data_IF_792514991364
#
_entry.id   IF_792514991364
#
_cell.length_a   1.000
_cell.length_b   1.000
_cell.length_c   1.000
_cell.angle_alpha   90.00
_cell.angle_beta   90.00
_cell.angle_gamma   90.00
#
_symmetry.space_group_name_H-M   'P 1'
#
loop_
_entity.id
_entity.type
_entity.pdbx_description
1 polymer ?
#
# COMPACT_ATOMS: atom_id res chain seq x y z
N UNK A 1 -15.98 -60.95 -34.39
CA UNK A 1 -14.86 -60.91 -34.21
C UNK A 1 -14.80 -59.50 -34.05
N UNK A 2 -13.99 -59.00 -32.76
CA UNK A 2 -13.12 -57.76 -32.79
C UNK A 2 -13.67 -56.37 -32.65
N UNK A 3 -13.82 -55.90 -31.37
CA UNK A 3 -13.11 -54.80 -31.30
C UNK A 3 -12.96 -53.81 -32.07
N UNK A 4 -12.91 -52.58 -32.36
CA UNK A 4 -11.71 -51.63 -32.44
C UNK A 4 -12.68 -49.84 -31.92
N UNK A 5 -12.49 -49.63 -30.80
CA UNK A 5 -12.83 -48.39 -30.22
C UNK A 5 -11.60 -47.33 -30.28
N UNK A 6 -11.53 -46.87 -31.26
CA UNK A 6 -10.53 -46.14 -31.32
C UNK A 6 -10.37 -44.76 -30.62
N UNK A 7 -9.69 -43.93 -29.69
CA UNK A 7 -9.01 -43.33 -28.42
C UNK A 7 -9.02 -42.01 -28.91
N UNK A 8 -9.46 -41.39 -29.15
CA UNK A 8 -9.12 -39.96 -29.42
C UNK A 8 -9.65 -38.78 -29.04
N UNK A 9 -10.93 -38.79 -28.13
CA UNK A 9 -11.90 -37.59 -27.19
C UNK A 9 -11.63 -37.09 -26.01
N UNK A 10 -10.20 -37.45 -25.63
CA UNK A 10 -9.73 -36.67 -24.21
C UNK A 10 -9.44 -35.45 -24.27
N UNK A 11 -8.46 -35.22 -25.34
CA UNK A 11 -8.06 -33.66 -25.41
C UNK A 11 -8.77 -32.57 -25.90
N UNK A 12 -9.51 -32.47 -26.51
CA UNK A 12 -10.23 -31.88 -26.97
C UNK A 12 -11.86 -31.18 -26.03
N UNK A 13 -12.32 -32.15 -25.27
CA UNK A 13 -12.69 -31.81 -23.71
C UNK A 13 -11.77 -30.54 -22.89
N UNK A 14 -10.41 -30.75 -23.03
CA UNK A 14 -9.36 -30.07 -22.02
C UNK A 14 -9.09 -28.28 -22.98
N UNK A 15 -8.75 -28.52 -24.35
CA UNK A 15 -8.67 -27.79 -24.90
C UNK A 15 -10.07 -26.41 -24.79
N UNK A 16 -11.47 -27.08 -25.16
CA UNK A 16 -12.52 -26.45 -25.10
C UNK A 16 -12.54 -25.29 -23.55
N UNK A 17 -12.19 -26.07 -22.44
CA UNK A 17 -11.81 -25.87 -20.68
C UNK A 17 -10.91 -24.58 -20.86
N UNK A 18 -10.17 -24.33 -21.16
CA UNK A 18 -9.00 -24.02 -20.94
C UNK A 18 -9.41 -22.62 -22.45
N UNK A 19 -10.31 -22.85 -23.24
CA UNK A 19 -10.74 -21.54 -24.08
C UNK A 19 -12.05 -20.99 -23.55
N UNK A 20 -12.85 -21.51 -22.99
CA UNK A 20 -13.28 -21.01 -22.05
C UNK A 20 -13.27 -20.63 -20.74
N UNK A 21 -11.59 -20.84 -20.39
CA UNK A 21 -11.49 -20.51 -19.06
C UNK A 21 -10.77 -19.14 -19.58
N UNK A 22 -10.28 -18.71 -20.31
CA UNK A 22 -9.56 -17.81 -21.36
C UNK A 22 -10.58 -16.75 -21.52
N UNK A 23 -12.15 -16.60 -22.11
CA UNK A 23 -13.38 -16.26 -22.30
C UNK A 23 -13.50 -15.93 -21.04
N UNK A 24 -13.32 -16.45 -20.21
CA UNK A 24 -14.37 -16.26 -18.95
C UNK A 24 -13.31 -15.02 -18.35
N UNK A 25 -11.59 -15.33 -18.10
CA UNK A 25 -11.01 -14.53 -17.36
C UNK A 25 -11.51 -12.95 -18.50
N UNK A 26 -11.56 -12.73 -19.81
CA UNK A 26 -11.93 -11.47 -20.31
C UNK A 26 -13.03 -10.88 -19.69
N UNK A 27 -14.16 -11.95 -19.35
CA UNK A 27 -15.42 -10.63 -19.22
C UNK A 27 -15.60 -10.46 -17.33
N UNK A 28 -14.68 -11.02 -16.98
CA UNK A 28 -14.78 -10.54 -15.25
C UNK A 28 -13.69 -9.45 -15.05
N UNK A 29 -13.03 -8.71 -15.99
CA UNK A 29 -11.97 -7.96 -15.54
C UNK A 29 -12.52 -6.61 -16.43
N UNK A 30 -14.16 -6.05 -16.04
CA UNK A 30 -14.60 -5.00 -16.36
C UNK A 30 -14.88 -3.88 -15.00
N UNK A 31 -14.67 -4.57 -14.02
CA UNK A 31 -14.73 -3.41 -12.79
C UNK A 31 -13.37 -3.81 -11.93
N UNK A 32 -11.93 -3.59 -12.12
CA UNK A 32 -10.95 -2.77 -11.43
C UNK A 32 -9.63 -2.99 -11.67
N UNK A 33 -9.49 -1.67 -12.48
CA UNK A 33 -8.02 -0.85 -12.96
C UNK A 33 -6.97 -2.02 -13.34
N UNK A 34 -7.46 -2.75 -14.50
CA UNK A 34 -5.95 -2.76 -14.68
C UNK A 34 -5.24 -1.44 -15.71
N UNK A 35 -4.05 -1.15 -14.52
CA UNK A 35 -3.63 -0.39 -15.13
C UNK A 35 -2.51 -0.60 -16.64
N UNK A 36 -3.10 -0.02 -17.73
CA UNK A 36 -2.28 -0.10 -18.79
C UNK A 36 -0.89 0.69 -18.78
N UNK A 37 0.13 -0.75 -18.95
CA UNK A 37 1.01 -0.27 -19.29
C UNK A 37 2.25 -1.60 -18.79
N UNK A 38 2.50 -2.04 -19.97
CA UNK A 38 4.34 -2.70 -20.23
C UNK A 38 4.00 -4.55 -19.71
N UNK A 39 2.77 -5.09 -19.71
CA UNK A 39 2.82 -6.51 -19.65
C UNK A 39 3.13 -7.20 -21.28
N UNK A 40 2.76 -6.65 -22.06
CA UNK A 40 2.82 -7.29 -23.36
C UNK A 40 4.39 -8.24 -23.32
N UNK A 41 5.14 -7.58 -23.06
CA UNK A 41 6.83 -8.22 -23.37
C UNK A 41 7.35 -9.07 -22.26
N UNK A 42 6.77 -9.33 -21.08
CA UNK A 42 7.33 -10.55 -20.56
C UNK A 42 7.07 -11.96 -20.97
N UNK A 43 8.41 -12.57 -20.52
CA UNK A 43 7.75 -13.85 -21.06
C UNK A 43 6.49 -14.88 -20.53
N UNK A 44 6.12 -15.55 -21.09
CA UNK A 44 4.89 -15.79 -20.17
C UNK A 44 4.89 -16.66 -18.61
N UNK A 45 6.18 -17.44 -18.57
CA UNK A 45 6.09 -17.82 -17.47
C UNK A 45 6.38 -16.92 -16.26
N UNK A 46 7.05 -15.64 -16.41
CA UNK A 46 6.78 -14.46 -15.41
C UNK A 46 5.21 -13.81 -15.11
N UNK A 47 4.66 -13.84 -16.16
CA UNK A 47 3.80 -13.60 -16.20
C UNK A 47 2.60 -14.56 -15.44
N UNK A 48 2.83 -15.44 -15.48
CA UNK A 48 1.78 -16.79 -14.81
C UNK A 48 2.32 -16.93 -12.86
N UNK A 49 3.62 -16.61 -12.77
CA UNK A 49 4.18 -16.77 -11.82
C UNK A 49 3.82 -15.75 -10.89
N UNK A 50 4.05 -14.28 -11.66
CA UNK A 50 2.94 -12.84 -10.24
C UNK A 50 1.65 -13.03 -10.52
N UNK A 51 1.23 -13.54 -11.83
CA UNK A 51 -0.65 -13.67 -11.25
C UNK A 51 -1.04 -14.39 -10.45
N UNK A 52 -0.12 -15.73 -10.03
CA UNK A 52 -0.62 -16.99 -9.34
C UNK A 52 -0.44 -16.34 -7.57
N UNK A 53 0.76 -15.51 -7.54
CA UNK A 53 1.37 -14.80 -6.05
C UNK A 53 0.13 -14.14 -5.72
N UNK A 54 -0.63 -13.97 -4.57
CA UNK A 54 -1.46 -13.22 -3.35
C UNK A 54 -1.48 -11.66 -3.29
N UNK A 55 -2.25 -10.70 -4.53
CA UNK A 55 -1.53 -9.95 -4.16
C UNK A 55 -1.07 -9.16 -2.84
N UNK A 56 -1.39 -9.29 -1.61
CA UNK A 56 -0.54 -9.08 -0.48
C UNK A 56 0.67 -9.52 -0.74
N UNK A 57 1.62 -10.31 -1.16
CA UNK A 57 2.89 -10.57 -1.22
C UNK A 57 3.49 -9.61 -2.52
N UNK A 58 2.88 -9.32 -3.79
CA UNK A 58 2.93 -8.28 -4.58
C UNK A 58 3.28 -7.11 -4.22
N UNK A 59 2.02 -6.83 -3.49
CA UNK A 59 1.80 -5.09 -3.06
C UNK A 59 3.35 -5.01 -1.61
N UNK A 60 3.80 -6.14 -1.08
CA UNK A 60 4.61 -5.78 0.41
C UNK A 60 6.19 -5.79 -0.35
N UNK A 61 6.26 -6.73 -1.27
CA UNK A 61 7.58 -6.44 -2.37
C UNK A 61 7.96 -4.96 -3.48
N UNK A 62 6.66 -4.29 -3.83
CA UNK A 62 6.62 -3.42 -4.46
C UNK A 62 6.61 -2.20 -3.03
N UNK A 63 6.33 -2.40 -2.18
CA UNK A 63 6.63 -1.30 -1.27
C UNK A 63 8.00 -1.06 -0.16
N UNK A 64 8.40 -2.40 -0.28
CA UNK A 64 9.47 -2.88 0.07
C UNK A 64 11.15 -2.13 -0.99
N UNK A 65 10.55 -2.33 -2.11
CA UNK A 65 11.25 -1.58 -3.44
C UNK A 65 11.41 -0.36 -3.35
N UNK A 66 10.41 0.35 -3.18
CA UNK A 66 10.09 2.13 -2.97
C UNK A 66 11.21 2.20 -1.72
N UNK A 67 10.88 1.74 -0.57
CA UNK A 67 11.45 2.30 0.53
C UNK A 67 13.18 2.06 0.15
N UNK A 68 13.67 1.44 -0.42
CA UNK A 68 15.17 0.71 -0.48
C UNK A 68 15.66 2.00 -1.85
N UNK A 69 14.48 2.34 -2.68
CA UNK A 69 15.13 3.28 -4.04
C UNK A 69 14.92 4.65 -3.37
N UNK A 70 13.82 5.17 -2.29
CA UNK A 70 13.89 6.33 -2.16
C UNK A 70 14.18 6.20 -0.54
N UNK A 71 14.63 6.17 0.12
CA UNK A 71 14.66 6.28 2.08
C UNK A 71 14.51 7.46 2.11
N UNK A 72 15.25 8.39 1.75
CA UNK A 72 14.60 9.81 2.17
C UNK A 72 13.18 10.65 2.44
N UNK A 73 12.41 9.41 1.21
CA UNK A 73 11.07 9.86 1.68
C UNK A 73 10.20 9.18 2.26
N UNK A 74 10.57 8.04 2.79
CA UNK A 74 10.37 7.33 3.70
C UNK A 74 10.03 7.99 5.48
N UNK A 75 11.38 8.50 5.02
CA UNK A 75 12.10 9.44 6.24
C UNK A 75 11.63 10.12 6.84
N UNK A 76 11.24 11.54 6.04
CA UNK A 76 10.33 12.28 5.69
C UNK A 76 8.81 12.30 6.07
N UNK A 77 8.17 11.18 5.67
CA UNK A 77 7.13 10.54 5.62
C UNK A 77 6.91 9.99 6.86
N UNK A 78 7.75 9.15 7.95
CA UNK A 78 7.59 9.26 9.22
C UNK A 78 7.81 10.06 10.11
N UNK A 79 8.50 10.92 9.57
CA UNK A 79 8.87 12.28 10.53
C UNK A 79 7.60 12.91 10.93
N UNK A 80 6.71 13.19 9.51
CA UNK A 80 5.56 13.79 9.15
C UNK A 80 4.55 12.91 10.27
N UNK A 81 4.51 11.86 10.17
CA UNK A 81 3.54 10.95 10.62
C UNK A 81 3.86 10.91 12.25
N UNK A 82 5.18 11.26 12.70
CA UNK A 82 4.79 11.37 14.12
C UNK A 82 4.68 12.63 14.71
N UNK A 83 5.07 13.66 13.69
CA UNK A 83 4.69 15.06 13.86
C UNK A 83 2.73 15.35 14.04
N UNK A 84 2.11 14.59 12.82
CA UNK A 84 0.94 14.44 13.07
C UNK A 84 0.17 13.70 14.16
N UNK A 85 0.49 12.59 14.22
CA UNK A 85 -0.12 12.12 16.16
C UNK A 85 0.62 12.79 16.89
N UNK A 86 1.63 13.54 17.29
CA UNK A 86 2.21 14.68 18.17
C UNK A 86 0.95 15.88 18.48
N UNK A 87 0.72 16.27 17.46
CA UNK A 87 0.00 17.41 16.86
C UNK A 87 -2.31 16.59 17.84
N UNK A 88 -2.00 15.60 16.96
CA UNK A 88 -3.46 15.20 17.42
C UNK A 88 -3.59 14.80 18.91
N UNK A 89 -2.39 14.21 19.40
CA UNK A 89 -2.08 14.54 20.40
C UNK A 89 -2.32 15.52 21.52
N UNK A 90 -1.99 16.28 21.27
CA UNK A 90 -1.67 17.80 21.58
C UNK A 90 -3.51 17.92 21.83
N UNK A 91 -3.68 17.84 20.38
CA UNK A 91 -5.32 18.26 20.39
C UNK A 91 -6.35 18.22 21.52
N UNK A 92 -6.37 16.91 21.57
CA UNK A 92 -7.31 15.94 22.43
C UNK A 92 -6.84 16.31 24.00
N UNK A 93 -5.34 16.36 24.31
CA UNK A 93 -4.99 16.84 25.72
C UNK A 93 -5.73 18.41 25.97
N UNK A 94 -5.61 19.40 24.96
CA UNK A 94 -6.35 20.45 24.35
C UNK A 94 -7.81 20.61 25.33
N UNK A 95 -8.26 19.86 24.47
CA UNK A 95 -9.99 19.31 24.70
C UNK A 95 -9.83 18.25 26.57
N UNK A 96 -9.16 17.53 26.61
CA UNK A 96 -9.44 16.85 27.75
C UNK A 96 -9.43 17.84 28.82
N UNK A 97 -8.29 18.66 28.61
CA UNK A 97 -8.21 20.37 29.96
C UNK A 97 -9.27 21.09 30.14
N UNK A 98 -10.34 21.12 28.73
CA UNK A 98 -11.25 22.15 28.40
C UNK A 98 -12.42 22.00 29.24
N UNK A 99 -12.66 20.42 29.17
CA UNK A 99 -13.76 19.59 29.66
C UNK A 99 -13.59 19.35 31.03
N UNK A 100 -12.47 19.00 31.81
CA UNK A 100 -12.45 19.02 33.24
C UNK A 100 -12.62 20.41 33.68
N UNK A 101 -11.26 21.51 33.17
CA UNK A 101 -11.99 22.93 33.40
C UNK A 101 -13.67 23.24 33.77
N UNK A 102 -14.69 23.06 32.74
CA UNK A 102 -15.79 22.81 32.72
C UNK A 102 -16.33 22.69 33.93
N UNK A 103 -15.71 21.33 34.02
CA UNK A 103 -16.94 20.35 35.14
C UNK A 103 -16.42 20.74 36.68
N UNK A 104 -15.29 21.34 36.74
CA UNK A 104 -14.58 21.72 37.79
C UNK A 104 -15.22 23.04 38.56
N UNK A 105 -15.80 23.80 37.34
CA UNK A 105 -16.29 25.27 37.70
C UNK A 105 -17.88 25.10 38.12
N UNK A 106 -17.80 25.30 39.46
CA UNK A 106 -19.10 25.70 40.04
C UNK A 106 -19.02 26.72 40.27
N UNK A 107 -20.49 27.55 39.93
CA UNK A 107 -20.62 29.12 39.92
C UNK A 107 -20.62 29.87 38.72
N UNK A 108 -21.18 31.23 38.93
CA UNK A 108 -21.17 32.23 37.59
C UNK A 108 -19.61 32.18 37.21
N UNK A 109 -19.62 30.77 36.05
CA UNK A 109 -18.55 30.91 35.20
C UNK A 109 -17.85 32.08 34.32
N UNK A 110 -18.67 33.19 34.30
CA UNK A 110 -17.98 34.50 33.32
C UNK A 110 -16.92 34.81 35.06
N UNK A 111 -17.20 34.65 35.81
CA UNK A 111 -16.61 35.22 37.21
C UNK A 111 -15.28 34.68 37.38
N UNK A 112 -14.91 33.84 36.47
CA UNK A 112 -13.34 32.88 36.94
C UNK A 112 -12.42 33.23 36.16
N UNK A 113 -11.70 34.25 36.36
CA UNK A 113 -10.76 34.95 35.29
C UNK A 113 -9.96 34.04 35.15
N UNK A 114 -9.51 33.07 35.75
CA UNK A 114 -8.63 32.00 35.36
C UNK A 114 -8.31 30.78 34.67
N UNK A 115 -9.88 31.01 34.52
CA UNK A 115 -10.75 29.86 33.44
C UNK A 115 -10.58 30.40 32.30
N UNK A 116 -10.91 31.86 31.73
CA UNK A 116 -11.63 32.99 30.66
C UNK A 116 -9.71 32.84 30.31
N UNK A 117 -9.03 33.16 30.93
CA UNK A 117 -7.12 32.90 30.61
C UNK A 117 -7.04 31.83 29.79
N UNK A 118 -7.17 30.73 30.60
CA UNK A 118 -7.02 29.49 30.12
C UNK A 118 -7.73 28.90 28.95
N UNK A 119 -8.90 29.11 28.64
CA UNK A 119 -9.82 29.10 27.38
C UNK A 119 -9.40 29.50 26.18
N UNK A 120 -8.89 31.23 26.63
CA UNK A 120 -8.67 32.11 25.64
C UNK A 120 -7.27 31.73 25.03
N UNK A 121 -5.92 30.98 25.71
CA UNK A 121 -4.61 30.22 25.49
C UNK A 121 -4.97 29.53 24.60
N UNK A 122 -5.72 28.40 25.56
CA UNK A 122 -6.21 27.17 24.56
C UNK A 122 -6.83 27.15 23.10
N UNK A 123 -7.92 28.54 22.91
CA UNK A 123 -8.42 28.51 21.40
C UNK A 123 -7.55 29.06 20.76
N UNK A 124 -6.47 29.94 20.56
CA UNK A 124 -5.28 30.31 20.35
C UNK A 124 -3.74 29.35 19.51
N UNK A 125 -3.93 28.27 20.65
CA UNK A 125 -3.12 26.75 20.73
C UNK A 125 -3.34 25.89 19.66
N UNK A 126 -4.65 25.48 19.91
CA UNK A 126 -5.78 25.08 19.00
C UNK A 126 -5.24 25.04 18.17
N UNK A 127 -5.88 26.48 17.49
CA UNK A 127 -5.86 27.38 16.03
C UNK A 127 -4.81 27.11 15.70
N UNK A 128 -3.49 27.49 16.20
CA UNK A 128 -2.48 27.23 15.17
C UNK A 128 -1.70 25.88 15.12
N UNK A 129 -1.97 24.70 15.87
CA UNK A 129 -2.07 23.54 15.70
C UNK A 129 -3.11 22.86 14.23
N UNK A 130 -4.09 23.45 14.15
CA UNK A 130 -5.27 23.26 13.11
C UNK A 130 -4.29 23.28 12.16
N UNK A 131 -3.57 24.64 12.32
CA UNK A 131 -3.30 25.18 10.73
C UNK A 131 -2.11 24.39 10.65
N UNK A 132 -1.06 23.92 11.37
CA UNK A 132 -0.15 23.22 11.00
C UNK A 132 -0.44 21.99 10.62
N UNK A 133 -1.59 21.22 11.30
CA UNK A 133 -2.11 20.09 10.80
C UNK A 133 -2.29 19.88 8.95
N UNK A 134 -3.22 21.18 8.23
CA UNK A 134 -3.49 21.46 7.26
C UNK A 134 -2.05 21.52 6.45
N UNK A 135 -1.42 22.41 7.06
CA UNK A 135 0.16 22.16 6.04
C UNK A 135 0.64 20.98 6.31
N UNK A 136 -0.05 19.69 7.17
CA UNK A 136 1.22 18.71 7.12
C UNK A 136 0.13 17.37 6.25
N UNK A 137 -1.08 17.74 6.02
CA UNK A 137 -1.89 17.37 4.88
C UNK A 137 -1.30 17.52 3.43
N UNK A 138 -1.02 18.73 3.27
CA UNK A 138 -0.92 19.38 2.08
C UNK A 138 0.75 18.80 1.61
N UNK A 139 1.61 18.57 2.36
CA UNK A 139 2.77 18.11 2.18
C UNK A 139 2.90 16.53 2.40
N UNK A 140 1.77 15.63 2.92
CA UNK A 140 1.74 14.12 2.47
C UNK A 140 1.28 14.12 1.71
N UNK A 141 0.16 14.97 1.41
CA UNK A 141 -0.50 14.87 -0.22
C UNK A 141 0.78 14.89 -1.68
N UNK A 142 1.97 15.76 -1.26
CA UNK A 142 3.13 15.66 -2.14
C UNK A 142 3.88 14.47 -2.01
N UNK A 143 4.38 14.48 -0.53
CA UNK A 143 4.73 12.94 -0.63
C UNK A 143 4.50 11.96 -0.86
N UNK A 144 2.87 11.60 -1.32
CA UNK A 144 2.25 10.20 -1.15
C UNK A 144 2.47 10.50 -3.32
N UNK A 145 2.27 11.60 -4.19
CA UNK A 145 2.20 12.06 -5.21
C UNK A 145 4.10 11.74 -5.89
N UNK A 146 4.94 11.87 -5.20
CA UNK A 146 6.13 11.70 -5.41
C UNK A 146 6.20 10.02 -5.08
N UNK A 147 5.51 9.22 -4.62
CA UNK A 147 5.58 7.91 -4.20
C UNK A 147 4.86 7.45 -5.08
N UNK A 148 4.18 7.72 -5.35
CA UNK A 148 2.72 7.00 -6.70
C UNK A 148 4.32 6.88 -7.99
N UNK A 149 4.76 7.60 -8.20
CA UNK A 149 6.09 7.67 -9.29
C UNK A 149 6.82 6.67 -9.50
N UNK A 150 7.26 6.40 -8.14
CA UNK A 150 8.32 4.83 -8.14
C UNK A 150 7.60 3.77 -7.80
N UNK A 151 6.24 3.53 -7.55
CA UNK A 151 5.47 2.27 -7.85
C UNK A 151 5.29 1.68 -8.71
N UNK A 152 5.25 2.02 -10.11
CA UNK A 152 5.49 1.32 -11.66
C UNK A 152 7.06 0.65 -11.63
N UNK A 153 8.43 1.47 -10.78
CA UNK A 153 9.32 0.95 -10.91
C UNK A 153 9.36 -0.17 -10.07
N UNK A 154 8.91 -0.04 -8.83
CA UNK A 154 8.59 -1.03 -7.82
C UNK A 154 7.82 -2.35 -8.40
N UNK A 155 6.96 -2.29 -8.84
CA UNK A 155 6.04 -3.57 -9.63
C UNK A 155 7.11 -3.75 -10.81
N UNK A 156 8.12 -3.36 -11.14
CA UNK A 156 8.81 -4.26 -12.17
C UNK A 156 10.12 -4.62 -11.54
N UNK A 157 10.33 -4.26 -10.25
CA UNK A 157 11.35 -5.04 -9.52
C UNK A 157 10.38 -6.00 -8.69
N UNK A 158 9.31 -5.96 -8.36
CA UNK A 158 8.66 -7.46 -7.86
C UNK A 158 8.40 -8.46 -8.99
N UNK A 159 8.23 -8.04 -10.02
CA UNK A 159 8.18 -9.14 -11.03
C UNK A 159 9.52 -9.98 -11.45
N UNK A 160 10.58 -8.89 -11.34
CA UNK A 160 12.06 -9.84 -11.45
C UNK A 160 12.19 -10.36 -10.19
N UNK A 161 11.64 -10.29 -9.10
CA UNK A 161 12.02 -11.15 -8.30
C UNK A 161 10.79 -12.53 -8.07
N UNK A 162 9.72 -12.65 -8.59
CA UNK A 162 9.00 -14.01 -9.00
C UNK A 162 9.38 -14.38 -10.12
N UNK A 163 10.19 -13.70 -11.27
CA UNK A 163 10.97 -14.41 -12.28
C UNK A 163 11.96 -15.59 -11.66
N UNK A 164 13.20 -14.94 -11.18
CA UNK A 164 14.70 -15.17 -10.35
C UNK A 164 13.92 -16.45 -9.39
N UNK A 165 12.82 -16.12 -8.50
CA UNK A 165 11.89 -17.43 -7.78
C UNK A 165 11.69 -18.32 -8.35
N UNK A 166 11.52 -18.35 -9.83
CA UNK A 166 10.93 -19.44 -10.80
C UNK A 166 11.98 -19.99 -11.48
N UNK A 167 12.83 -19.64 -11.18
CA UNK A 167 14.63 -20.07 -11.94
C UNK A 167 15.05 -21.33 -11.12
N UNK A 168 14.17 -21.42 -9.48
CA UNK A 168 15.05 -22.45 -8.93
C UNK A 168 14.25 -23.66 -8.94
N UNK A 169 12.83 -23.83 -10.18
CA UNK A 169 12.43 -24.70 -10.76
C UNK A 169 13.09 -25.67 -11.66
N UNK A 170 13.84 -25.04 -12.11
CA UNK A 170 14.96 -25.49 -12.68
C UNK A 170 15.95 -26.02 -12.54
N UNK A 171 16.50 -24.93 -12.04
CA UNK A 171 17.82 -26.07 -10.98
C UNK A 171 17.69 -25.58 -9.96
N UNK A 172 17.86 -26.06 -8.41
CA UNK A 172 18.04 -25.87 -7.06
C UNK A 172 19.31 -25.09 -7.01
N UNK A 173 19.99 -24.75 -7.45
CA UNK A 173 21.43 -24.01 -7.37
C UNK A 173 20.74 -22.48 -7.56
N UNK A 174 19.51 -21.90 -8.10
CA UNK A 174 19.13 -20.80 -8.42
C UNK A 174 18.64 -20.44 -7.17
N UNK A 175 18.13 -20.80 -6.38
CA UNK A 175 17.21 -20.35 -5.31
C UNK A 175 17.81 -19.23 -4.57
N UNK A 176 17.16 -18.34 -4.75
CA UNK A 176 17.50 -16.73 -3.98
C UNK A 176 16.44 -16.02 -2.77
N UNK A 177 16.94 -16.30 -2.02
CA UNK A 177 16.55 -15.57 -0.84
C UNK A 177 16.22 -14.29 -1.06
N UNK A 178 14.94 -13.47 -0.37
CA UNK A 178 14.28 -12.35 -0.45
C UNK A 178 15.30 -11.33 -0.12
N UNK A 179 16.14 -11.44 1.09
CA UNK A 179 16.89 -11.20 1.84
C UNK A 179 18.20 -10.49 1.08
N UNK A 180 18.72 -11.63 -0.09
CA UNK A 180 19.92 -11.12 -0.74
C UNK A 180 19.40 -10.63 -1.77
N UNK A 181 17.88 -10.76 -2.69
CA UNK A 181 17.72 -9.79 -3.50
C UNK A 181 17.53 -8.33 -3.17
N UNK A 182 17.11 -7.96 -1.97
CA UNK A 182 17.34 -6.72 -1.58
C UNK A 182 18.19 -6.28 -0.98
N UNK A 183 19.64 -6.82 -0.76
CA UNK A 183 20.77 -6.41 -0.94
C UNK A 183 21.57 -5.95 -2.26
N UNK A 184 21.07 -6.69 -3.15
CA UNK A 184 21.79 -6.44 -4.59
C UNK A 184 21.24 -5.35 -5.34
N UNK A 185 19.75 -5.44 -4.73
CA UNK A 185 19.06 -4.08 -5.69
C UNK A 185 19.08 -2.51 -4.60
#
# INVERSE_FOLDING_TARGET
>A
MKHSMNQCDGYDWFIKRCIDWLSIGQRTIHSHRVVETGFMNWPVNAVVQYLGAPESSRSLLANDVVRIERPDLEEQRNQLIIRINSDKNQLKAIEDRILKLLFTSEGNILDNEELINTLQESKITSAAIKTRLVEAEATEQKINTAREKYRTVATQGSVIYFVISSLSEIDPMYQFSLKYFKQVC
#
